data_IF_747362984857
#
_entry.id   IF_747362984857
#
_cell.length_a   1.000
_cell.length_b   1.000
_cell.length_c   1.000
_cell.angle_alpha   90.00
_cell.angle_beta   90.00
_cell.angle_gamma   90.00
#
_symmetry.space_group_name_H-M   'P 1'
#
loop_
_entity.id
_entity.type
_entity.pdbx_description
1 polymer ?
#
# COMPACT_ATOMS: atom_id res chain seq x y z
N UNK A 1 16.02 -0.40 -18.42
CA UNK A 1 16.97 0.46 -18.94
C UNK A 1 15.42 1.55 -18.49
N UNK A 2 15.57 1.98 -17.05
CA UNK A 2 14.20 2.93 -17.02
C UNK A 2 14.83 4.56 -17.58
N UNK A 3 13.47 4.92 -18.28
CA UNK A 3 13.68 6.86 -18.46
C UNK A 3 13.25 7.54 -17.02
N UNK A 4 13.93 7.88 -16.40
CA UNK A 4 13.40 8.82 -15.43
C UNK A 4 13.49 9.89 -16.13
N UNK A 5 12.54 10.73 -16.39
CA UNK A 5 12.47 12.05 -17.27
C UNK A 5 11.98 12.87 -16.22
N UNK A 6 13.04 13.88 -16.31
CA UNK A 6 13.65 15.08 -15.21
C UNK A 6 12.89 16.05 -16.20
N UNK A 7 11.88 16.98 -15.69
CA UNK A 7 11.21 18.00 -15.85
C UNK A 7 11.50 19.10 -15.43
N UNK A 8 11.96 20.31 -15.89
CA UNK A 8 12.85 21.65 -15.51
C UNK A 8 12.27 22.85 -15.50
N UNK A 9 11.89 23.64 -15.10
CA UNK A 9 11.46 24.90 -14.65
C UNK A 9 12.26 25.73 -15.88
N UNK A 10 11.97 26.10 -17.03
CA UNK A 10 13.03 27.16 -18.36
C UNK A 10 11.65 27.86 -19.24
N UNK A 11 12.11 28.79 -19.02
CA UNK A 11 11.05 30.22 -19.73
C UNK A 11 11.50 30.52 -20.59
N UNK A 12 10.35 30.65 -22.26
CA UNK A 12 10.56 31.03 -23.47
C UNK A 12 9.20 31.22 -24.41
N UNK A 13 9.05 32.28 -24.85
CA UNK A 13 7.62 33.22 -25.57
C UNK A 13 7.39 32.69 -26.71
N UNK A 14 6.06 33.15 -27.26
CA UNK A 14 5.00 32.95 -28.38
C UNK A 14 4.63 32.77 -29.42
N UNK A 15 3.78 31.94 -29.93
CA UNK A 15 2.42 32.85 -30.13
C UNK A 15 1.46 31.69 -30.65
N UNK A 16 0.17 31.69 -30.28
CA UNK A 16 -0.66 30.79 -31.42
C UNK A 16 -2.13 29.97 -30.09
N UNK A 17 -3.47 30.60 -30.75
CA UNK A 17 -4.20 29.59 -30.08
C UNK A 17 -5.24 28.43 -30.82
N UNK A 18 -5.02 27.56 -30.14
CA UNK A 18 -6.75 26.70 -30.41
C UNK A 18 -7.03 25.75 -29.47
N UNK A 19 -8.32 25.62 -28.98
CA UNK A 19 -9.61 25.12 -27.74
C UNK A 19 -9.01 24.68 -26.50
N UNK A 20 -9.14 25.14 -25.40
CA UNK A 20 -8.44 24.80 -24.10
C UNK A 20 -8.91 23.22 -23.83
N UNK A 21 -7.99 22.65 -23.71
CA UNK A 21 -7.82 21.24 -23.05
C UNK A 21 -7.06 21.35 -21.76
N UNK A 22 -7.71 20.59 -20.46
CA UNK A 22 -7.00 21.06 -19.20
C UNK A 22 -5.68 20.12 -19.64
N UNK A 23 -4.11 20.62 -19.17
CA UNK A 23 -3.22 20.03 -19.55
C UNK A 23 -2.79 18.99 -18.55
N UNK A 24 -3.26 17.77 -18.99
CA UNK A 24 -2.82 16.75 -18.71
C UNK A 24 -1.29 16.24 -18.87
N UNK A 25 -0.54 15.48 -17.87
CA UNK A 25 0.61 15.41 -18.34
C UNK A 25 1.27 14.57 -19.25
N UNK A 26 1.13 13.73 -19.45
CA UNK A 26 1.34 12.89 -20.92
C UNK A 26 0.37 11.66 -21.69
N UNK A 27 0.16 11.94 -22.96
CA UNK A 27 -0.58 10.71 -23.18
C UNK A 27 0.10 9.83 -23.62
N UNK A 28 -0.71 8.32 -23.65
CA UNK A 28 0.26 7.16 -24.79
C UNK A 28 -1.09 7.20 -25.55
N UNK A 29 -0.86 7.23 -26.74
CA UNK A 29 -2.36 6.69 -28.03
C UNK A 29 -3.36 7.58 -27.52
N UNK A 30 -3.26 8.81 -26.71
CA UNK A 30 -4.43 9.16 -26.55
C UNK A 30 -5.36 9.31 -24.81
N UNK A 31 -4.94 8.21 -23.88
CA UNK A 31 -4.87 7.74 -22.84
C UNK A 31 -3.74 8.57 -21.75
N UNK A 32 -4.38 9.32 -21.19
CA UNK A 32 -3.35 10.23 -20.06
C UNK A 32 -2.73 8.91 -19.08
N UNK A 33 -1.23 9.24 -18.85
CA UNK A 33 -0.50 8.33 -18.21
C UNK A 33 -0.72 8.79 -16.48
N UNK A 34 -1.30 7.80 -15.84
CA UNK A 34 -1.97 8.30 -14.82
C UNK A 34 -1.83 7.16 -13.96
N UNK A 35 -2.30 7.01 -12.34
CA UNK A 35 -2.84 6.28 -11.33
C UNK A 35 -3.54 5.34 -12.08
N UNK A 36 -3.45 4.05 -11.69
CA UNK A 36 -4.73 3.14 -11.32
C UNK A 36 -5.88 3.85 -10.67
N UNK A 37 -6.85 4.17 -11.87
CA UNK A 37 -8.15 4.39 -10.64
C UNK A 37 -8.62 3.48 -9.43
N UNK A 38 -9.15 4.09 -8.74
CA UNK A 38 -9.14 3.71 -6.84
C UNK A 38 -8.39 3.24 -6.34
N UNK A 39 -6.95 3.77 -6.59
CA UNK A 39 -5.91 3.50 -6.28
C UNK A 39 -5.88 4.74 -5.38
N UNK A 40 -4.91 3.57 -3.82
CA UNK A 40 -4.87 4.65 -2.28
C UNK A 40 -3.41 4.67 -3.21
N UNK A 41 -2.29 6.22 -2.84
CA UNK A 41 -1.29 6.39 -3.11
C UNK A 41 -0.77 6.96 -1.88
N UNK A 42 0.33 6.16 -0.91
CA UNK A 42 0.86 6.80 0.49
C UNK A 42 1.89 7.71 0.01
N UNK A 43 1.99 8.67 0.13
CA UNK A 43 3.03 10.34 0.19
C UNK A 43 3.69 9.94 1.78
N UNK A 44 5.06 9.11 0.94
CA UNK A 44 5.56 9.26 2.40
C UNK A 44 6.50 10.62 2.86
N UNK A 45 6.38 11.54 3.64
CA UNK A 45 6.70 12.52 4.01
C UNK A 45 7.57 12.59 5.06
N UNK A 46 9.10 12.85 4.48
CA UNK A 46 10.57 13.29 5.27
C UNK A 46 11.08 14.48 5.23
N UNK A 47 9.91 15.52 5.36
CA UNK A 47 10.36 16.69 5.43
C UNK A 47 11.36 17.21 6.71
N UNK A 48 11.88 18.16 6.64
CA UNK A 48 12.39 18.59 7.92
C UNK A 48 11.68 18.97 9.06
N UNK A 49 11.86 19.36 10.37
CA UNK A 49 10.97 18.91 11.33
C UNK A 49 11.63 20.23 12.85
N UNK A 50 12.70 21.24 11.81
CA UNK A 50 13.14 22.44 12.25
C UNK A 50 12.83 23.50 12.39
N UNK A 51 11.40 23.82 11.53
CA UNK A 51 10.76 24.86 11.79
C UNK A 51 9.60 24.58 12.13
N UNK A 52 8.33 25.15 13.01
CA UNK A 52 7.30 25.13 13.88
C UNK A 52 6.59 26.47 13.94
N UNK A 53 6.45 27.64 13.43
CA UNK A 53 6.34 28.84 13.92
C UNK A 53 6.16 29.51 12.06
N UNK A 54 5.01 29.13 11.39
CA UNK A 54 4.63 29.44 10.28
C UNK A 54 3.97 30.89 9.96
N UNK A 55 3.68 31.78 8.71
CA UNK A 55 3.21 32.81 8.74
C UNK A 55 1.57 32.36 9.06
N UNK A 56 0.78 31.48 8.23
CA UNK A 56 -0.66 30.76 8.76
C UNK A 56 -0.72 30.40 9.83
N UNK A 57 0.55 29.67 10.30
CA UNK A 57 -0.18 29.04 12.18
C UNK A 57 0.30 27.67 11.75
N UNK A 58 0.79 26.89 10.98
CA UNK A 58 1.08 25.64 10.21
C UNK A 58 2.25 25.02 11.65
N UNK A 59 2.02 23.62 11.83
CA UNK A 59 3.16 23.37 12.65
C UNK A 59 4.41 22.89 12.47
N UNK A 60 4.48 22.35 10.73
CA UNK A 60 5.45 22.14 10.61
C UNK A 60 5.74 21.77 8.66
N UNK A 61 6.36 21.40 8.20
CA UNK A 61 6.32 21.29 6.76
C UNK A 61 5.86 20.19 6.27
N UNK A 62 5.36 19.05 7.08
CA UNK A 62 4.79 17.94 6.29
C UNK A 62 3.04 18.30 6.58
N UNK A 63 2.93 19.04 7.94
CA UNK A 63 1.07 19.48 8.28
C UNK A 63 0.99 19.88 7.19
N UNK A 64 1.66 20.97 6.46
CA UNK A 64 1.66 21.91 4.97
C UNK A 64 0.99 21.02 3.65
N UNK A 65 2.44 20.27 3.87
CA UNK A 65 2.15 19.20 2.32
C UNK A 65 1.04 18.26 2.49
N UNK A 66 0.66 18.12 4.19
CA UNK A 66 -0.56 17.41 4.44
C UNK A 66 -1.75 17.98 3.81
N UNK A 67 -1.97 19.29 4.04
CA UNK A 67 -3.06 20.25 3.72
C UNK A 67 -3.16 20.22 2.04
N UNK A 68 -2.10 20.48 1.46
CA UNK A 68 -1.47 20.45 0.43
C UNK A 68 -2.21 19.04 -0.95
N UNK A 69 -2.37 17.70 -0.02
CA UNK A 69 -2.84 16.56 -0.49
C UNK A 69 -4.34 16.50 -0.21
N UNK A 70 -4.79 17.03 1.09
CA UNK A 70 -6.09 16.79 1.21
C UNK A 70 -6.99 17.53 0.75
N UNK A 71 -6.30 19.09 0.19
CA UNK A 71 -7.33 20.06 -0.95
C UNK A 71 -7.38 19.19 -2.20
N UNK A 72 -6.13 18.42 -3.13
CA UNK A 72 -6.59 17.17 -3.80
C UNK A 72 -7.48 16.46 -4.20
N UNK A 73 -7.62 15.72 -2.17
CA UNK A 73 -8.29 15.08 -2.37
C UNK A 73 -9.62 14.90 -1.83
N UNK A 74 -10.22 16.54 -2.26
CA UNK A 74 -11.10 16.89 -2.75
C UNK A 74 -12.48 16.88 -3.64
N UNK A 75 -11.19 16.67 -4.95
CA UNK A 75 -11.71 16.81 -6.31
C UNK A 75 -11.31 15.64 -7.05
N UNK A 76 -10.24 14.07 -6.14
CA UNK A 76 -10.23 13.37 -6.62
C UNK A 76 -11.19 12.12 -6.25
N UNK A 77 -12.35 11.54 -7.12
CA UNK A 77 -12.95 10.73 -7.27
C UNK A 77 -12.52 9.01 -6.59
N UNK A 78 -11.78 9.11 -7.92
CA UNK A 78 -11.54 7.56 -8.41
C UNK A 78 -9.78 7.75 -7.93
N UNK A 79 -8.85 8.42 -6.90
CA UNK A 79 -7.68 8.54 -6.87
C UNK A 79 -7.78 9.21 -5.27
N UNK A 80 -6.85 8.33 -4.33
CA UNK A 80 -6.67 8.77 -2.96
C UNK A 80 -5.43 9.02 -2.44
N UNK A 81 -4.86 10.24 -2.09
CA UNK A 81 -3.85 10.34 -1.02
C UNK A 81 -3.63 10.30 0.61
N UNK A 82 -3.16 8.84 0.48
CA UNK A 82 -2.67 8.69 2.18
C UNK A 82 -1.40 9.24 2.45
N UNK A 83 -1.18 9.29 4.06
CA UNK A 83 -0.11 10.17 3.83
C UNK A 83 0.83 9.28 5.22
N UNK A 84 1.99 8.99 5.12
CA UNK A 84 2.89 8.42 6.20
C UNK A 84 3.66 9.62 6.76
N UNK A 85 3.49 10.45 8.24
CA UNK A 85 4.47 11.49 8.02
C UNK A 85 5.52 11.19 9.18
N UNK A 86 6.42 12.32 8.80
CA UNK A 86 8.22 11.63 9.50
C UNK A 86 8.50 10.78 9.07
N UNK A 87 8.43 9.92 7.84
CA UNK A 87 8.74 8.94 7.32
C UNK A 87 10.29 8.44 7.13
N UNK A 88 10.68 7.55 7.58
CA UNK A 88 12.50 7.09 7.48
C UNK A 88 12.80 6.33 6.38
N UNK A 89 11.65 5.99 5.33
CA UNK A 89 12.21 5.47 4.51
C UNK A 89 13.11 6.46 3.94
N UNK A 90 13.89 5.48 2.80
CA UNK A 90 15.42 6.43 2.21
C UNK A 90 14.77 6.40 1.05
N UNK A 91 15.09 7.65 0.74
CA UNK A 91 14.83 8.60 -0.51
C UNK A 91 15.04 7.65 -2.21
N UNK A 92 14.65 7.18 -2.71
CA UNK A 92 15.02 6.61 -3.56
C UNK A 92 14.31 6.20 -5.11
N UNK A 93 14.46 6.78 -6.29
CA UNK A 93 13.67 6.66 -7.79
C UNK A 93 13.22 5.47 -7.90
N UNK A 94 13.84 4.66 -7.23
CA UNK A 94 13.30 3.02 -7.68
C UNK A 94 13.04 2.29 -7.54
N UNK A 95 12.47 2.35 -5.53
CA UNK A 95 11.62 1.59 -4.79
C UNK A 95 10.47 1.60 -4.76
N UNK A 96 9.54 1.69 -5.94
CA UNK A 96 8.28 2.06 -6.34
C UNK A 96 7.21 3.12 -4.58
N UNK A 97 7.81 3.40 -4.23
CA UNK A 97 7.16 4.66 -3.13
C UNK A 97 7.16 5.65 -3.48
N UNK A 98 6.27 6.39 -2.97
CA UNK A 98 6.29 7.78 -3.80
C UNK A 98 6.32 8.80 -1.92
N UNK A 99 7.77 9.60 -2.64
CA UNK A 99 8.43 10.19 -0.99
C UNK A 99 8.16 11.49 -1.69
N UNK A 100 7.79 12.08 -0.24
CA UNK A 100 8.31 14.26 -0.41
C UNK A 100 9.27 14.38 0.36
N UNK A 101 10.26 15.66 0.30
CA UNK A 101 11.19 15.58 1.02
C UNK A 101 12.20 16.74 0.53
N UNK A 102 13.12 17.63 1.01
CA UNK A 102 13.69 18.80 0.40
C UNK A 102 14.95 18.11 0.93
N UNK A 103 15.87 18.91 -0.04
CA UNK A 103 17.07 18.65 -0.26
C UNK A 103 17.75 19.66 -1.13
N UNK A 104 19.08 19.74 -1.41
CA UNK A 104 20.06 20.56 -2.06
C UNK A 104 20.21 20.21 -3.22
N UNK A 105 19.41 19.02 -2.88
CA UNK A 105 20.04 17.65 -4.94
C UNK A 105 18.49 16.64 -4.91
N UNK A 106 18.38 16.33 -6.09
CA UNK A 106 17.77 15.31 -6.48
C UNK A 106 19.11 14.07 -7.00
N UNK A 107 18.57 12.98 -6.78
CA UNK A 107 19.35 12.05 -7.15
C UNK A 107 20.67 12.08 -8.05
N UNK A 108 21.38 13.32 -7.18
CA UNK A 108 22.66 13.03 -7.34
C UNK A 108 22.90 14.39 -8.47
N UNK A 109 21.79 14.72 -8.92
CA UNK A 109 21.47 16.25 -9.91
C UNK A 109 21.44 17.79 -9.17
N UNK A 110 21.73 18.33 -9.87
CA UNK A 110 21.62 20.01 -9.07
C UNK A 110 20.51 20.40 -9.76
N UNK A 111 19.67 21.23 -8.54
CA UNK A 111 18.47 22.07 -9.32
C UNK A 111 18.81 23.30 -10.33
N UNK A 112 18.42 23.21 -11.18
CA UNK A 112 18.43 24.67 -12.24
C UNK A 112 18.37 26.24 -11.16
N UNK A 113 19.04 27.21 -11.39
CA UNK A 113 18.94 28.53 -10.26
C UNK A 113 17.54 29.03 -10.23
N UNK A 114 16.53 28.43 -10.65
CA UNK A 114 14.93 29.36 -9.91
C UNK A 114 14.11 27.87 -9.91
N UNK A 115 14.34 26.62 -9.60
CA UNK A 115 13.71 25.59 -9.80
C UNK A 115 13.51 25.09 -8.41
N UNK A 116 11.94 25.47 -7.72
CA UNK A 116 11.65 25.70 -6.77
C UNK A 116 11.19 23.99 -5.72
N UNK A 117 10.81 23.04 -6.50
CA UNK A 117 11.09 21.61 -6.36
C UNK A 117 10.60 21.29 -7.80
N UNK A 118 10.98 20.02 -7.71
CA UNK A 118 10.95 18.32 -8.99
C UNK A 118 9.88 17.53 -8.10
N UNK A 119 9.07 17.12 -9.15
CA UNK A 119 8.42 15.77 -9.16
C UNK A 119 8.58 14.63 -10.29
N UNK A 120 9.19 13.95 -9.91
CA UNK A 120 9.94 12.64 -10.96
C UNK A 120 8.31 12.11 -10.83
N UNK A 121 8.04 11.08 -11.74
CA UNK A 121 7.31 10.16 -12.08
C UNK A 121 7.71 8.85 -13.00
N UNK A 122 7.40 7.83 -12.38
CA UNK A 122 8.13 6.57 -12.64
C UNK A 122 6.81 5.86 -13.53
N UNK A 123 6.24 5.51 -14.89
CA UNK A 123 5.38 4.77 -15.14
C UNK A 123 6.38 3.80 -15.43
N UNK A 124 4.68 2.79 -15.29
CA UNK A 124 5.35 1.48 -16.63
C UNK A 124 3.87 0.96 -16.86
N UNK A 125 3.95 0.62 -18.25
CA UNK A 125 2.51 0.28 -19.15
C UNK A 125 1.67 1.53 -19.29
N UNK A 126 2.02 2.58 -19.27
CA UNK A 126 1.75 3.74 -19.10
C UNK A 126 0.67 3.98 -17.55
N UNK A 127 0.89 3.01 -16.79
CA UNK A 127 0.42 3.57 -15.45
C UNK A 127 1.88 4.18 -14.54
N UNK A 128 1.32 4.75 -13.69
CA UNK A 128 2.02 5.70 -12.70
C UNK A 128 2.13 4.36 -11.63
N UNK A 129 3.38 3.89 -11.31
CA UNK A 129 3.90 3.18 -10.10
C UNK A 129 4.73 3.68 -8.98
N UNK A 130 5.01 5.41 -9.27
CA UNK A 130 5.91 5.87 -8.13
C UNK A 130 6.15 7.35 -8.44
N UNK A 131 5.52 8.40 -7.80
CA UNK A 131 6.42 9.58 -7.49
C UNK A 131 7.02 10.29 -6.61
N UNK A 132 7.90 10.97 -6.71
CA UNK A 132 8.72 11.60 -5.70
C UNK A 132 8.78 13.26 -6.25
N UNK A 133 8.18 13.70 -5.08
CA UNK A 133 8.53 15.33 -4.63
C UNK A 133 9.75 15.78 -4.11
N UNK A 134 10.36 17.01 -4.24
CA UNK A 134 11.58 17.32 -4.19
C UNK A 134 11.91 18.70 -3.85
N UNK A 135 11.97 19.31 -2.97
CA UNK A 135 11.44 20.83 -2.31
C UNK A 135 12.99 20.99 -2.61
N UNK A 136 13.38 22.10 -3.20
CA UNK A 136 14.95 22.87 -2.83
C UNK A 136 15.33 23.48 -1.88
N UNK A 137 16.24 23.02 -1.08
CA UNK A 137 16.34 23.28 0.26
C UNK A 137 17.41 24.81 0.59
N UNK A 138 17.88 25.08 -1.17
CA UNK A 138 18.64 26.41 -1.32
C UNK A 138 17.52 27.60 -1.38
N UNK A 139 15.96 27.20 -1.16
CA UNK A 139 15.19 28.39 -0.98
C UNK A 139 14.83 28.22 0.86
N UNK A 140 14.63 29.51 1.43
CA UNK A 140 14.17 29.29 2.19
C UNK A 140 12.38 29.39 2.25
N UNK A 141 11.58 28.66 3.19
CA UNK A 141 10.52 27.95 3.14
C UNK A 141 9.19 28.79 4.23
N UNK A 142 8.41 28.94 4.20
CA UNK A 142 7.39 29.61 4.67
C UNK A 142 5.91 29.11 4.65
N UNK A 143 4.59 28.79 5.15
CA UNK A 143 3.31 28.90 4.92
C UNK A 143 2.47 30.11 4.70
N UNK A 144 2.08 30.55 3.98
CA UNK A 144 1.55 31.93 3.89
C UNK A 144 -0.16 31.94 3.14
N UNK A 145 -0.85 32.85 3.18
CA UNK A 145 -1.91 32.92 2.13
C UNK A 145 -1.61 34.60 1.67
N UNK A 146 -2.35 34.72 0.25
CA UNK A 146 -2.18 35.80 -0.53
C UNK A 146 -0.95 36.28 -0.60
N UNK A 147 -0.32 37.86 -1.48
CA UNK A 147 0.44 38.10 -2.48
C UNK A 147 2.00 37.16 -2.11
N UNK A 148 2.73 37.31 -3.18
CA UNK A 148 3.99 36.16 -3.22
C UNK A 148 5.20 37.36 -2.06
N UNK A 149 6.08 37.51 -1.18
CA UNK A 149 6.82 37.80 -0.31
C UNK A 149 5.91 38.09 0.97
N UNK A 150 4.83 37.79 0.98
CA UNK A 150 4.22 37.71 2.51
C UNK A 150 4.62 36.65 3.70
N UNK A 151 5.32 36.06 2.96
CA UNK A 151 5.89 35.17 4.75
C UNK A 151 7.29 36.26 5.22
N UNK A 152 7.66 35.66 6.32
CA UNK A 152 8.64 35.59 7.24
C UNK A 152 9.99 36.17 6.23
N UNK A 153 10.38 37.14 6.34
CA UNK A 153 11.51 37.85 5.57
C UNK A 153 11.19 37.54 3.80
N UNK A 154 12.30 36.73 3.18
CA UNK A 154 12.62 36.46 1.97
C UNK A 154 11.65 34.83 1.70
N UNK A 155 10.96 34.23 2.19
CA UNK A 155 10.54 33.12 2.14
C UNK A 155 9.39 32.88 1.36
N UNK A 156 9.66 31.49 0.72
CA UNK A 156 8.79 31.16 -0.14
C UNK A 156 7.41 30.24 0.54
N UNK A 157 6.01 30.35 0.01
CA UNK A 157 5.51 29.75 0.31
C UNK A 157 5.04 28.13 -0.50
N UNK A 158 5.38 27.02 1.05
CA UNK A 158 5.88 26.14 0.58
C UNK A 158 4.28 24.87 0.20
N UNK A 159 2.85 26.09 0.95
CA UNK A 159 1.88 25.30 0.67
C UNK A 159 1.70 25.48 -1.03
N UNK A 160 1.73 26.61 -1.51
CA UNK A 160 1.77 26.82 -2.89
C UNK A 160 2.27 25.99 -3.74
N UNK A 161 3.79 25.95 -3.44
CA UNK A 161 4.92 25.00 -4.30
C UNK A 161 4.19 23.13 -4.10
N UNK A 162 3.66 23.21 -2.64
CA UNK A 162 3.26 21.71 -2.91
C UNK A 162 1.69 21.38 -3.70
N UNK A 163 0.94 22.56 -3.93
CA UNK A 163 -0.07 22.28 -4.69
C UNK A 163 0.13 22.01 -6.07
N UNK A 164 1.24 22.31 -6.53
CA UNK A 164 1.76 22.35 -7.94
C UNK A 164 2.21 21.39 -8.06
N UNK A 165 3.26 20.80 -7.09
CA UNK A 165 4.12 19.32 -7.30
C UNK A 165 2.71 18.15 -7.02
N UNK A 166 2.24 18.50 -6.34
CA UNK A 166 0.96 17.52 -6.24
C UNK A 166 0.35 17.38 -7.24
N UNK A 167 0.26 18.24 -8.18
CA UNK A 167 -0.57 18.13 -9.45
C UNK A 167 -0.13 17.30 -10.20
N UNK A 168 1.49 17.66 -10.34
CA UNK A 168 2.25 17.14 -11.46
C UNK A 168 2.15 15.14 -10.88
N UNK A 169 2.18 14.79 -9.33
CA UNK A 169 1.58 13.18 -8.57
C UNK A 169 -0.06 12.95 -9.03
N UNK A 170 -0.62 13.91 -9.02
CA UNK A 170 -2.42 13.65 -9.77
C UNK A 170 -2.03 12.85 -11.18
N UNK A 171 -1.13 13.64 -12.04
CA UNK A 171 -0.88 13.56 -13.72
C UNK A 171 -0.99 14.46 -14.23
N UNK A 172 -1.09 15.65 -13.60
CA UNK A 172 -1.03 17.08 -14.23
C UNK A 172 0.50 17.85 -15.13
N UNK A 173 -0.05 18.04 -16.48
CA UNK A 173 0.91 19.60 -16.50
C UNK A 173 1.14 20.67 -16.89
N UNK A 174 2.05 21.32 -17.02
CA UNK A 174 2.20 22.72 -17.37
C UNK A 174 1.31 23.00 -18.44
N UNK A 175 0.11 23.58 -18.35
CA UNK A 175 -0.70 24.36 -19.31
C UNK A 175 -0.29 25.63 -20.18
N UNK A 176 0.71 26.42 -19.81
CA UNK A 176 1.18 27.56 -20.16
C UNK A 176 2.65 27.15 -20.78
N UNK A 177 3.25 25.80 -20.98
CA UNK A 177 4.23 24.82 -21.69
C UNK A 177 3.56 23.89 -22.86
N UNK A 178 1.98 23.55 -22.93
CA UNK A 178 1.59 23.24 -23.59
C UNK A 178 1.44 23.24 -25.21
N UNK A 179 1.22 22.49 -25.75
CA UNK A 179 1.76 22.28 -27.43
C UNK A 179 -0.02 22.59 -28.03
N UNK A 180 -0.74 23.55 -28.02
CA UNK A 180 -0.76 25.03 -28.41
C UNK A 180 -0.24 25.54 -27.08
N UNK A 181 0.46 26.53 -26.58
CA UNK A 181 0.29 27.05 -25.44
C UNK A 181 -0.80 27.19 -24.93
N UNK A 182 -1.51 27.24 -23.79
CA UNK A 182 -2.68 27.82 -22.95
C UNK A 182 -2.18 29.01 -22.20
N UNK A 183 -3.22 29.69 -21.88
CA UNK A 183 -3.28 30.82 -21.12
C UNK A 183 -4.46 31.17 -19.89
N UNK A 184 -4.27 30.39 -19.11
CA UNK A 184 -5.77 29.88 -18.00
C UNK A 184 -4.59 30.26 -17.17
N UNK A 185 -5.59 30.85 -15.63
CA UNK A 185 -5.03 30.77 -14.25
C UNK A 185 -4.82 29.66 -13.96
N UNK A 186 -3.99 28.86 -13.21
CA UNK A 186 -3.51 27.77 -12.88
C UNK A 186 -2.66 27.50 -11.75
N UNK A 187 -2.94 27.03 -10.66
CA UNK A 187 -1.39 26.63 -9.82
C UNK A 187 -0.43 25.75 -10.41
N UNK A 188 -0.86 25.04 -11.63
CA UNK A 188 -0.32 24.36 -12.75
C UNK A 188 0.75 25.13 -13.62
N UNK A 189 0.24 26.14 -13.23
CA UNK A 189 1.03 27.41 -14.24
C UNK A 189 3.08 26.71 -13.95
N UNK A 190 3.53 26.70 -15.07
CA UNK A 190 5.13 26.35 -14.66
C UNK A 190 5.77 27.42 -14.04
N UNK A 191 5.50 28.59 -13.70
CA UNK A 191 6.12 29.78 -12.88
C UNK A 191 5.16 30.29 -12.06
N UNK A 192 5.89 30.43 -10.88
CA UNK A 192 5.10 30.88 -9.79
C UNK A 192 4.43 32.21 -9.50
N UNK A 193 3.18 31.98 -8.79
CA UNK A 193 2.37 33.76 -9.15
C UNK A 193 1.62 33.74 -7.76
N UNK A 194 0.52 34.82 -7.54
CA UNK A 194 0.04 35.00 -6.50
C UNK A 194 -0.94 34.09 -6.19
N UNK A 195 -1.26 32.96 -7.67
CA UNK A 195 -2.31 32.04 -7.52
C UNK A 195 -2.20 31.08 -5.96
N UNK A 196 -2.34 30.68 -4.95
CA UNK A 196 -2.43 29.53 -3.95
C UNK A 196 -3.46 28.95 -3.82
N UNK A 197 -4.46 28.59 -4.82
CA UNK A 197 -5.52 27.63 -4.17
C UNK A 197 -5.54 27.10 -6.04
N UNK A 198 -6.05 25.67 -5.71
CA UNK A 198 -6.84 25.16 -7.51
C UNK A 198 -7.52 26.08 -7.87
N UNK A 199 -7.15 26.02 -9.48
CA UNK A 199 -8.24 26.68 -10.15
C UNK A 199 -9.08 26.13 -11.07
N UNK A 200 -10.26 26.37 -12.00
CA UNK A 200 -11.01 25.63 -12.58
C UNK A 200 -10.09 24.64 -13.36
N UNK A 201 -9.06 25.53 -13.83
CA UNK A 201 -8.11 24.39 -14.89
C UNK A 201 -7.73 23.40 -14.47
N UNK A 202 -6.86 23.44 -13.26
CA UNK A 202 -6.40 22.82 -12.52
C UNK A 202 -7.22 21.15 -11.86
N UNK A 203 -8.22 22.02 -11.52
CA UNK A 203 -9.47 20.81 -10.96
C UNK A 203 -10.31 20.21 -11.98
N UNK A 204 -10.24 20.78 -13.44
CA UNK A 204 -10.71 20.19 -14.92
C UNK A 204 -9.93 18.73 -15.07
N UNK A 205 -8.86 19.33 -14.97
CA UNK A 205 -7.71 18.68 -15.42
C UNK A 205 -7.74 17.33 -14.63
N UNK A 206 -7.63 17.24 -13.08
CA UNK A 206 -7.86 16.13 -12.43
C UNK A 206 -9.10 15.16 -12.59
N UNK A 207 -10.22 15.83 -12.61
CA UNK A 207 -11.00 15.54 -12.54
C UNK A 207 -11.67 14.50 -13.91
N UNK A 208 -10.96 14.96 -15.32
CA UNK A 208 -11.06 14.24 -16.55
C UNK A 208 -9.90 12.84 -16.34
N UNK A 209 -9.18 12.95 -15.40
CA UNK A 209 -8.40 11.76 -15.24
C UNK A 209 -8.89 10.80 -14.26
N UNK A 210 -9.94 11.16 -13.11
CA UNK A 210 -10.55 10.60 -11.84
C UNK A 210 -11.91 10.76 -11.69
N UNK A 211 -12.77 11.86 -12.43
CA UNK A 211 -13.95 11.50 -11.79
C UNK A 211 -15.26 10.22 -12.47
N UNK A 212 -13.86 9.30 -13.43
CA UNK A 212 -14.66 8.07 -14.07
C UNK A 212 -13.71 7.03 -13.93
N UNK A 213 -14.52 5.72 -13.22
CA UNK A 213 -13.61 4.67 -12.55
C UNK A 213 -14.73 3.39 -12.18
N UNK A 214 -14.54 2.77 -12.05
CA UNK A 214 -15.34 1.35 -11.31
C UNK A 214 -15.85 2.03 -9.93
N UNK A 215 -17.06 1.64 -9.89
CA UNK A 215 -17.80 1.76 -8.52
C UNK A 215 -17.05 1.09 -7.45
N UNK A 216 -16.71 1.78 -5.96
CA UNK A 216 -16.50 0.97 -5.36
C UNK A 216 -17.38 0.55 -4.79
N UNK A 217 -16.39 -0.92 -4.70
CA UNK A 217 -17.23 -2.25 -4.38
C UNK A 217 -17.39 -2.32 -2.59
N UNK A 218 -18.10 -2.20 -1.88
CA UNK A 218 -18.04 -2.87 -0.42
C UNK A 218 -18.65 -4.10 0.22
N UNK A 219 -17.20 -5.22 0.34
CA UNK A 219 -17.91 -6.24 0.65
C UNK A 219 -18.81 -6.07 1.94
N UNK A 220 -20.04 -6.96 2.25
CA UNK A 220 -21.44 -6.86 2.85
C UNK A 220 -20.87 -7.53 3.47
N UNK A 221 -22.52 -7.29 5.17
CA UNK A 221 -22.04 -7.49 6.25
C UNK A 221 -22.65 -8.51 6.89
N UNK A 222 -21.62 -9.50 7.86
CA UNK A 222 -22.55 -10.42 8.72
C UNK A 222 -20.94 -11.14 9.40
N UNK A 223 -21.22 -11.62 10.92
CA UNK A 223 -19.94 -12.18 11.39
C UNK A 223 -19.22 -13.26 10.76
N UNK A 224 -18.28 -12.54 9.80
CA UNK A 224 -17.60 -13.65 8.71
C UNK A 224 -16.26 -13.09 9.38
N UNK A 225 -15.14 -13.93 8.79
CA UNK A 225 -13.76 -13.81 8.92
C UNK A 225 -13.87 -13.21 7.44
N UNK A 226 -13.42 -11.55 7.76
CA UNK A 226 -13.44 -10.65 6.35
C UNK A 226 -11.93 -10.66 5.93
N UNK A 227 -10.59 -10.65 6.73
CA UNK A 227 -9.26 -10.74 6.37
C UNK A 227 -8.98 -11.81 7.62
N UNK A 228 -7.86 -12.93 7.02
CA UNK A 228 -6.89 -13.58 7.23
C UNK A 228 -5.80 -13.55 7.00
N UNK A 229 -4.63 -13.19 7.83
CA UNK A 229 -3.20 -12.42 7.57
C UNK A 229 -1.94 -13.94 8.15
N UNK A 230 -0.94 -13.86 7.70
CA UNK A 230 0.14 -14.33 8.50
C UNK A 230 1.54 -13.36 8.22
N UNK A 231 2.07 -13.13 9.37
CA UNK A 231 3.19 -12.28 9.06
C UNK A 231 4.55 -12.74 9.53
N UNK A 232 5.07 -13.29 8.40
CA UNK A 232 6.54 -14.57 9.10
C UNK A 232 7.48 -13.90 7.87
N UNK A 233 8.64 -14.59 8.30
CA UNK A 233 9.49 -14.60 7.78
C UNK A 233 9.95 -15.55 6.57
N UNK A 234 10.18 -14.99 5.53
CA UNK A 234 10.26 -15.60 4.15
C UNK A 234 11.77 -16.06 4.14
N UNK A 235 12.03 -17.04 3.66
CA UNK A 235 13.25 -17.87 3.86
C UNK A 235 12.99 -18.17 1.74
N UNK A 236 14.34 -18.20 1.59
CA UNK A 236 14.77 -19.24 0.16
C UNK A 236 14.35 -20.74 0.64
N UNK A 237 14.45 -21.34 -1.01
CA UNK A 237 14.42 -23.16 -0.70
C UNK A 237 13.15 -23.30 -0.28
N UNK A 238 13.18 -24.33 0.42
CA UNK A 238 11.97 -25.10 1.43
C UNK A 238 11.71 -24.03 2.22
N UNK A 239 11.99 -23.08 3.11
CA UNK A 239 11.92 -22.15 4.00
C UNK A 239 11.19 -20.88 3.73
N UNK A 240 10.52 -21.07 1.87
CA UNK A 240 9.30 -19.90 1.82
C UNK A 240 8.11 -20.13 2.74
N UNK A 241 7.60 -19.21 2.58
CA UNK A 241 6.04 -19.46 3.79
C UNK A 241 5.21 -19.71 2.69
N UNK A 242 4.14 -20.23 3.40
CA UNK A 242 2.85 -21.10 2.95
C UNK A 242 2.07 -21.02 3.56
N UNK A 243 0.76 -19.87 2.99
CA UNK A 243 -0.54 -19.99 3.65
C UNK A 243 -1.42 -21.00 3.15
N UNK A 244 -2.00 -22.03 3.47
CA UNK A 244 -3.06 -22.71 3.34
C UNK A 244 -4.65 -22.39 3.94
N UNK A 245 -5.45 -22.12 3.04
CA UNK A 245 -7.06 -22.34 3.31
C UNK A 245 -7.77 -23.29 2.82
N UNK A 246 -8.82 -22.56 3.20
CA UNK A 246 -10.39 -23.64 2.40
C UNK A 246 -11.44 -22.78 1.90
N UNK A 247 -11.53 -23.49 0.93
CA UNK A 247 -12.72 -22.64 0.03
C UNK A 247 -14.01 -23.70 0.81
N UNK A 248 -15.28 -22.92 1.75
CA UNK A 248 -16.01 -23.48 2.13
C UNK A 248 -17.64 -23.68 1.59
N UNK A 249 -18.25 -24.45 1.01
CA UNK A 249 -19.29 -24.29 1.14
C UNK A 249 -19.78 -25.27 -0.59
N UNK A 250 -20.77 -25.11 -1.14
CA UNK A 250 -21.43 -25.42 -2.39
C UNK A 250 -20.92 -24.43 -3.56
N UNK A 251 -20.81 -23.79 -3.44
CA UNK A 251 -20.42 -22.66 -3.97
C UNK A 251 -19.46 -21.74 -4.53
N UNK A 252 -18.45 -21.48 -5.08
CA UNK A 252 -17.04 -20.51 -5.35
C UNK A 252 -17.13 -19.31 -4.67
N UNK A 253 -15.70 -19.39 -4.09
CA UNK A 253 -15.72 -17.85 -2.81
C UNK A 253 -14.67 -17.26 -4.10
N UNK A 254 -14.95 -15.92 -4.08
CA UNK A 254 -14.02 -14.78 -5.23
C UNK A 254 -13.22 -13.94 -3.63
N UNK A 255 -11.57 -14.30 -3.63
CA UNK A 255 -10.87 -14.28 -2.85
C UNK A 255 -9.84 -13.16 -3.66
N UNK A 256 -9.54 -12.19 -2.69
CA UNK A 256 -8.22 -11.45 -3.00
C UNK A 256 -7.24 -11.87 -2.12
N UNK A 257 -5.75 -12.40 -2.87
CA UNK A 257 -4.59 -12.65 -1.84
C UNK A 257 -3.65 -11.38 -2.29
N UNK A 258 -2.67 -11.19 -0.94
CA UNK A 258 -2.36 -10.40 -1.43
C UNK A 258 -0.61 -11.02 -0.87
N UNK A 259 0.21 -10.51 -0.97
CA UNK A 259 1.96 -10.52 -0.48
C UNK A 259 2.18 -9.02 -0.17
N UNK A 260 3.01 -8.50 1.04
CA UNK A 260 3.07 -7.09 1.09
C UNK A 260 4.84 -7.19 1.69
N UNK A 261 5.45 -6.77 1.68
CA UNK A 261 6.56 -6.47 2.22
C UNK A 261 7.12 -5.15 1.87
N UNK A 262 7.38 -4.59 1.02
CA UNK A 262 7.92 -3.05 0.76
C UNK A 262 7.32 -2.11 1.44
N UNK A 263 6.16 -2.16 1.53
CA UNK A 263 5.10 -1.46 2.89
C UNK A 263 5.22 -1.61 4.13
N UNK A 264 5.95 -2.11 4.83
CA UNK A 264 6.27 -2.84 6.27
C UNK A 264 6.92 -1.75 6.83
N UNK A 265 7.94 -1.23 6.17
CA UNK A 265 8.85 -0.35 7.09
C UNK A 265 8.33 0.95 7.54
N UNK A 266 7.32 1.55 6.67
CA UNK A 266 6.65 2.48 7.07
C UNK A 266 5.36 2.10 8.36
N UNK A 267 5.15 1.07 9.00
CA UNK A 267 4.90 0.81 10.46
C UNK A 267 5.64 -0.28 11.38
N UNK A 268 7.18 -0.15 10.74
CA UNK A 268 8.32 -0.27 11.82
C UNK A 268 8.76 -1.25 11.62
N UNK A 269 8.45 -2.33 10.64
CA UNK A 269 8.88 -4.01 11.06
C UNK A 269 10.25 -3.68 9.75
N UNK A 270 11.17 -3.12 10.06
CA UNK A 270 12.86 -2.51 8.79
C UNK A 270 13.01 -3.98 8.12
N UNK A 271 12.66 -4.89 8.91
CA UNK A 271 13.44 -6.54 7.85
C UNK A 271 12.05 -6.96 6.62
N UNK A 272 11.41 -5.78 5.98
CA UNK A 272 10.59 -6.56 5.00
C UNK A 272 11.32 -7.11 3.75
N UNK A 273 10.34 -8.06 2.89
CA UNK A 273 11.14 -8.46 1.66
C UNK A 273 10.52 -7.57 1.16
N UNK A 274 11.65 -7.11 -0.21
CA UNK A 274 11.92 -6.23 -0.52
C UNK A 274 10.77 -6.50 -2.08
N UNK A 275 10.82 -7.66 -2.25
CA UNK A 275 10.41 -7.72 -3.43
C UNK A 275 9.27 -9.19 -3.69
N UNK A 276 7.93 -9.16 -2.98
CA UNK A 276 6.88 -10.61 -2.55
C UNK A 276 6.48 -10.85 -4.09
N UNK A 277 6.66 -12.26 -4.17
CA UNK A 277 5.81 -12.90 -5.20
C UNK A 277 5.10 -13.53 -4.92
N UNK A 278 3.56 -14.08 -5.20
CA UNK A 278 2.80 -15.00 -4.59
C UNK A 278 2.74 -15.98 -5.76
N UNK A 279 2.28 -17.37 -5.28
CA UNK A 279 1.85 -18.21 -6.35
C UNK A 279 0.69 -18.77 -5.42
N UNK A 280 -0.71 -18.95 -5.89
CA UNK A 280 -1.59 -20.07 -6.05
C UNK A 280 -1.68 -21.29 -6.61
N UNK A 281 -1.73 -22.17 -5.71
CA UNK A 281 -1.61 -23.44 -5.45
C UNK A 281 -3.05 -24.37 -5.88
N UNK A 282 -3.54 -25.18 -6.80
CA UNK A 282 -4.58 -26.14 -6.60
C UNK A 282 -4.10 -27.31 -5.14
N UNK A 283 -4.72 -28.31 -4.41
CA UNK A 283 -4.33 -29.44 -3.86
C UNK A 283 -3.48 -30.39 -4.39
N UNK A 284 -3.72 -30.36 -5.64
CA UNK A 284 -2.96 -31.15 -6.50
C UNK A 284 -1.38 -30.56 -6.59
N UNK A 285 -0.78 -29.51 -6.54
CA UNK A 285 0.07 -28.64 -6.46
C UNK A 285 -0.05 -27.74 -7.93
N UNK A 286 -0.95 -27.80 -8.82
CA UNK A 286 -0.96 -27.39 -9.65
C UNK A 286 -0.50 -25.09 -9.74
N UNK A 287 -0.28 -24.98 -10.18
CA UNK A 287 -0.44 -23.17 -10.29
C UNK A 287 -1.58 -23.22 -10.71
N UNK A 288 -2.38 -22.39 -10.00
CA UNK A 288 -3.54 -21.31 -10.17
C UNK A 288 -2.92 -19.99 -11.43
N UNK A 289 -2.47 -19.62 -10.18
CA UNK A 289 -2.34 -17.98 -10.27
C UNK A 289 -1.16 -17.74 -10.21
N UNK A 290 -0.08 -16.67 -10.30
CA UNK A 290 0.70 -15.88 -9.66
C UNK A 290 1.21 -14.43 -9.68
N UNK A 291 1.39 -13.81 -9.47
CA UNK A 291 1.45 -12.22 -9.43
C UNK A 291 3.13 -12.32 -8.45
N UNK A 292 3.52 -11.06 -9.59
CA UNK A 292 5.10 -10.42 -8.97
C UNK A 292 4.82 -8.89 -8.16
N UNK A 293 4.60 -8.30 -9.66
CA UNK A 293 3.52 -6.90 -9.20
C UNK A 293 2.12 -6.51 -9.17
N UNK A 294 1.88 -6.64 -8.48
CA UNK A 294 -0.23 -6.54 -8.37
C UNK A 294 -0.62 -5.31 -9.98
N UNK A 295 -0.04 -4.57 -10.01
CA UNK A 295 -0.31 -3.51 -11.22
C UNK A 295 -0.19 -3.87 -12.77
N UNK A 296 0.73 -4.94 -12.88
CA UNK A 296 0.64 -5.39 -13.95
C UNK A 296 -0.59 -6.81 -14.20
N UNK A 297 -1.03 -7.08 -13.11
CA UNK A 297 -2.45 -7.74 -12.92
C UNK A 297 -3.39 -6.94 -13.96
N UNK A 298 -3.96 -8.43 -15.07
CA UNK A 298 -5.53 -7.69 -15.32
C UNK A 298 -6.24 -7.30 -14.49
N UNK A 299 -6.49 -7.92 -13.54
CA UNK A 299 -7.30 -7.11 -12.52
C UNK A 299 -6.97 -6.42 -11.17
N UNK A 300 -5.75 -5.71 -11.44
CA UNK A 300 -5.37 -4.79 -11.10
C UNK A 300 -6.62 -3.59 -10.98
N UNK A 301 -7.24 -2.95 -11.37
CA UNK A 301 -8.63 -2.36 -11.13
C UNK A 301 -9.74 -2.49 -10.41
N UNK A 302 -9.99 -4.07 -10.42
CA UNK A 302 -10.89 -4.33 -9.60
C UNK A 302 -10.09 -4.55 -8.60
N UNK A 303 -9.16 -5.10 -7.97
CA UNK A 303 -8.66 -4.82 -6.67
C UNK A 303 -8.56 -3.77 -6.02
N UNK A 304 -8.46 -2.75 -6.83
CA UNK A 304 -8.04 -1.42 -6.33
C UNK A 304 -9.85 -0.73 -6.06
N UNK A 305 -11.09 -1.37 -6.59
CA UNK A 305 -11.98 -0.82 -6.75
C UNK A 305 -12.85 -1.87 -5.39
N UNK A 306 -12.14 -2.59 -4.11
CA UNK A 306 -12.18 -3.12 -3.15
C UNK A 306 -11.14 -2.10 -1.87
N UNK A 307 -10.69 -1.00 -2.20
CA UNK A 307 -9.74 -0.68 -1.50
C UNK A 307 -8.65 -1.66 -0.79
N UNK A 308 -8.34 -3.09 -1.92
CA UNK A 308 -7.35 -3.99 -1.72
C UNK A 308 -6.35 -4.10 -2.00
N UNK A 309 -5.90 -2.83 -2.79
CA UNK A 309 -4.78 -2.37 -3.61
C UNK A 309 -3.59 -2.52 -2.44
N UNK A 310 -2.13 -3.33 -3.14
CA UNK A 310 -1.12 -2.63 -2.19
C UNK A 310 -0.49 -1.97 -2.62
N UNK A 311 0.03 -0.99 -1.50
CA UNK A 311 0.48 0.58 -1.38
C UNK A 311 1.77 0.66 -1.96
N UNK A 312 2.61 -0.34 -2.08
CA UNK A 312 3.50 -0.24 -2.87
C UNK A 312 3.49 -0.99 -4.60
N UNK A 313 3.74 -0.55 -5.50
CA UNK A 313 3.45 -1.32 -7.17
C UNK A 313 4.06 -2.80 -7.05
N UNK A 314 5.16 -3.00 -6.41
CA UNK A 314 6.19 -4.41 -6.49
C UNK A 314 5.69 -5.33 -5.50
N UNK A 315 4.77 -5.00 -4.56
CA UNK A 315 3.57 -5.97 -3.96
C UNK A 315 2.78 -7.10 -4.63
N UNK A 316 2.35 -8.23 -4.55
CA UNK A 316 2.14 -9.02 -4.89
C UNK A 316 0.37 -8.92 -5.08
N UNK A 317 0.05 -9.16 -5.77
CA UNK A 317 -1.78 -9.41 -5.68
C UNK A 317 -2.96 -10.18 -6.58
N UNK A 318 -3.35 -11.03 -6.54
CA UNK A 318 -4.27 -11.85 -6.89
C UNK A 318 -5.79 -12.14 -6.46
N UNK A 319 -6.47 -11.39 -7.42
CA UNK A 319 -8.30 -11.74 -7.81
C UNK A 319 -8.15 -13.17 -8.40
N UNK A 320 -9.22 -14.48 -7.43
CA UNK A 320 -9.33 -15.56 -7.93
C UNK A 320 -10.80 -15.86 -7.88
N UNK A 321 -11.31 -16.63 -8.25
CA UNK A 321 -12.86 -17.38 -8.45
C UNK A 321 -12.31 -18.71 -8.30
N UNK A 322 -12.36 -19.31 -6.70
CA UNK A 322 -12.05 -20.73 -6.00
C UNK A 322 -13.29 -21.66 -6.34
N UNK A 323 -13.35 -22.93 -6.92
CA UNK A 323 -14.78 -23.86 -6.10
C UNK A 323 -14.35 -24.37 -4.90
N UNK A 324 -15.07 -24.79 -3.93
CA UNK A 324 -14.73 -25.22 -2.57
C UNK A 324 -13.64 -26.57 -2.94
N UNK A 325 -12.74 -26.55 -1.81
CA UNK A 325 -11.41 -27.21 -1.95
C UNK A 325 -10.30 -26.29 -1.26
N UNK A 326 -9.33 -27.23 -1.06
CA UNK A 326 -8.38 -26.73 -0.41
C UNK A 326 -6.99 -26.28 -1.30
N UNK A 327 -6.45 -25.03 -0.90
CA UNK A 327 -5.94 -24.40 -1.77
C UNK A 327 -4.31 -24.11 -1.01
N UNK A 328 -3.47 -23.71 -1.32
CA UNK A 328 -2.02 -22.37 -1.02
C UNK A 328 -1.63 -22.16 -1.76
N UNK A 329 -1.22 -20.63 -0.54
CA UNK A 329 -0.21 -20.00 -1.36
C UNK A 329 1.21 -19.75 -0.96
N UNK A 330 2.02 -19.60 -1.81
CA UNK A 330 3.17 -19.75 -1.34
C UNK A 330 3.69 -18.24 -1.63
N UNK A 331 4.90 -18.04 -0.58
CA UNK A 331 5.40 -16.34 -0.36
C UNK A 331 7.03 -16.88 -1.20
N UNK A 332 7.30 -15.70 -2.16
CA UNK A 332 8.91 -15.95 -1.77
C UNK A 332 9.00 -14.63 -2.46
N UNK A 333 10.60 -14.28 -2.58
CA UNK A 333 11.29 -13.26 -3.01
C UNK A 333 11.24 -13.21 -4.53
N UNK A 334 10.77 -12.28 -5.40
CA UNK A 334 11.15 -11.95 -7.06
C UNK A 334 12.91 -12.12 -6.80
N UNK A 335 13.78 -13.11 -7.90
CA UNK A 335 15.52 -12.87 -7.59
C UNK A 335 15.33 -11.74 -9.01
N UNK A 336 15.71 -10.62 -8.58
CA UNK A 336 16.20 -9.20 -9.33
C UNK A 336 17.86 -9.26 -9.90
N UNK A 337 18.52 -10.18 -8.96
CA UNK A 337 19.98 -10.45 -8.66
C UNK A 337 20.85 -9.73 -7.75
N UNK A 338 20.36 -8.40 -6.63
CA UNK A 338 20.48 -7.68 -5.95
C UNK A 338 20.94 -9.01 -4.64
N UNK A 339 20.68 -9.94 -4.34
CA UNK A 339 20.72 -10.51 -3.31
C UNK A 339 19.97 -10.95 -2.01
N UNK A 340 18.77 -9.83 -2.06
CA UNK A 340 18.09 -9.30 -1.49
C UNK A 340 16.62 -10.81 -1.49
N UNK A 341 17.23 -12.04 -1.27
CA UNK A 341 15.61 -12.76 -1.36
C UNK A 341 15.30 -13.60 0.06
N UNK A 342 15.31 -12.76 1.03
CA UNK A 342 14.74 -12.80 2.26
C UNK A 342 14.19 -11.83 3.23
N UNK A 343 13.07 -12.10 3.94
CA UNK A 343 12.79 -10.78 4.61
C UNK A 343 10.99 -11.19 4.99
N UNK A 344 10.37 -10.35 6.19
CA UNK A 344 9.41 -10.35 6.82
C UNK A 344 8.40 -9.87 5.90
N UNK A 345 7.46 -11.14 5.27
CA UNK A 345 6.05 -10.46 4.55
C UNK A 345 4.89 -10.71 4.86
N UNK A 346 3.64 -9.77 4.86
CA UNK A 346 2.51 -10.05 5.00
C UNK A 346 1.63 -11.08 4.34
N UNK A 347 0.92 -12.36 4.36
CA UNK A 347 -0.04 -12.96 3.47
C UNK A 347 -0.80 -12.92 3.95
N UNK A 348 -2.13 -11.89 3.15
CA UNK A 348 -3.29 -11.97 2.97
C UNK A 348 -4.32 -12.06 2.38
N UNK A 349 -5.41 -12.85 3.13
CA UNK A 349 -6.71 -13.07 2.24
C UNK A 349 -7.91 -12.43 2.47
N UNK A 350 -8.76 -11.87 1.85
CA UNK A 350 -9.76 -11.24 1.43
C UNK A 350 -10.67 -12.07 1.43
N UNK A 351 -11.64 -12.19 1.80
CA UNK A 351 -13.28 -13.34 0.66
C UNK A 351 -13.92 -11.69 0.38
N UNK A 352 -14.31 -11.64 -0.85
CA UNK A 352 -15.46 -10.70 -1.03
C UNK A 352 -16.39 -10.54 -1.43
N UNK A 353 -16.99 -12.15 -0.30
CA UNK A 353 -18.71 -12.48 -0.06
C UNK A 353 -19.82 -11.81 -1.38
N UNK A 354 -19.23 -11.68 -2.58
CA UNK A 354 -19.43 -11.73 -3.65
C UNK A 354 -20.53 -13.08 -4.11
N UNK A 355 -20.13 -13.83 -4.09
CA UNK A 355 -20.45 -15.34 -4.20
C UNK A 355 -20.81 -16.24 -2.84
N UNK A 356 -21.75 -17.34 -3.19
CA UNK A 356 -22.25 -18.30 -1.93
C UNK A 356 -21.35 -19.05 -1.12
N UNK A 357 -19.93 -19.12 -1.79
CA UNK A 357 -18.66 -19.78 -0.87
C UNK A 357 -18.08 -18.92 -0.28
N UNK A 358 -17.50 -18.94 1.21
CA UNK A 358 -16.96 -18.86 1.91
C UNK A 358 -15.61 -19.01 1.59
N UNK A 359 -14.56 -18.31 1.79
CA UNK A 359 -12.51 -18.61 2.55
C UNK A 359 -13.08 -19.15 4.11
N UNK A 360 -12.34 -20.12 4.57
CA UNK A 360 -12.84 -20.79 5.57
C UNK A 360 -11.53 -21.19 6.16
N UNK A 361 -10.86 -20.92 7.51
CA UNK A 361 -9.81 -21.38 7.97
C UNK A 361 -8.23 -20.84 6.91
N UNK A 362 -7.12 -20.29 7.82
CA UNK A 362 -5.96 -19.96 7.38
C UNK A 362 -5.25 -20.94 8.39
N UNK A 363 -3.98 -21.54 7.41
CA UNK A 363 -2.77 -21.84 8.23
C UNK A 363 -1.58 -21.71 7.58
N UNK A 364 -0.91 -21.41 8.59
CA UNK A 364 0.37 -21.01 8.05
C UNK A 364 1.63 -21.74 8.30
N UNK A 365 2.32 -22.46 7.18
CA UNK A 365 3.57 -23.03 7.74
C UNK A 365 4.65 -22.06 7.15
N UNK A 366 5.51 -21.71 8.31
CA UNK A 366 7.18 -20.96 8.37
C UNK A 366 7.61 -21.05 9.58
N UNK A 367 8.77 -20.37 9.04
CA UNK A 367 9.77 -20.07 10.13
C UNK A 367 9.45 -19.70 11.43
N UNK A 368 9.07 -20.27 12.77
CA UNK A 368 9.02 -19.28 13.80
C UNK A 368 10.11 -19.01 14.33
N UNK A 369 10.50 -17.44 14.27
CA UNK A 369 11.40 -17.15 14.63
C UNK A 369 11.16 -16.49 15.63
N UNK A 370 12.47 -15.40 16.34
CA UNK A 370 12.46 -14.79 17.86
C UNK A 370 12.23 -13.37 17.53
N UNK A 371 11.69 -12.65 18.70
CA UNK A 371 11.46 -11.11 18.74
C UNK A 371 10.62 -10.97 18.01
N UNK A 372 10.71 -9.63 16.82
CA UNK A 372 9.68 -9.11 16.45
C UNK A 372 8.96 -10.11 14.53
N UNK A 373 10.39 -11.16 14.77
CA UNK A 373 10.11 -11.79 13.60
C UNK A 373 9.53 -13.47 14.24
N UNK A 374 8.57 -13.53 14.91
CA UNK A 374 7.51 -14.59 15.52
C UNK A 374 6.35 -14.63 14.35
N UNK A 375 5.66 -15.83 14.17
CA UNK A 375 4.88 -15.74 13.51
C UNK A 375 3.62 -15.59 14.01
N UNK A 376 3.54 -14.79 13.42
CA UNK A 376 1.99 -13.79 13.70
C UNK A 376 0.59 -13.79 12.87
N UNK A 377 -0.12 -14.59 12.95
CA UNK A 377 -1.55 -15.01 12.59
C UNK A 377 -2.51 -13.75 13.00
N UNK A 378 -2.93 -12.89 11.89
CA UNK A 378 -3.88 -11.90 11.37
C UNK A 378 -5.03 -12.80 11.45
N UNK A 379 -6.61 -12.18 12.18
CA UNK A 379 -7.62 -11.99 11.46
C UNK A 379 -8.94 -10.67 12.22
N UNK A 380 -9.79 -10.90 10.90
CA UNK A 380 -10.70 -10.00 11.31
C UNK A 380 -12.11 -10.55 11.65
N UNK A 381 -12.60 -10.24 12.75
CA UNK A 381 -14.16 -10.51 12.57
C UNK A 381 -15.41 -9.93 12.25
N UNK A 382 -15.83 -9.86 11.19
CA UNK A 382 -16.51 -8.35 10.81
C UNK A 382 -18.18 -8.76 11.25
N UNK A 383 -18.75 -7.87 10.89
CA UNK A 383 -20.02 -8.25 11.35
C UNK A 383 -20.62 -7.77 12.66
N UNK A 384 -21.96 -7.69 13.25
CA UNK A 384 -22.44 -7.37 14.74
C UNK A 384 -22.39 -8.33 15.49
N UNK A 385 -22.06 -9.61 15.42
CA UNK A 385 -22.50 -10.49 16.41
C UNK A 385 -20.64 -11.07 16.56
N UNK A 386 -20.94 -11.92 18.12
CA UNK A 386 -19.78 -13.03 18.15
C UNK A 386 -19.22 -14.27 17.14
N UNK A 387 -18.38 -14.40 17.08
CA UNK A 387 -17.58 -15.33 16.22
C UNK A 387 -16.87 -16.46 16.93
N UNK A 388 -17.17 -17.80 16.93
CA UNK A 388 -15.95 -18.84 17.95
C UNK A 388 -15.61 -19.06 16.83
N UNK A 389 -13.70 -18.84 17.47
CA UNK A 389 -12.84 -19.13 16.95
C UNK A 389 -11.88 -20.55 17.49
N UNK A 390 -11.22 -21.08 16.82
CA UNK A 390 -9.93 -22.22 17.18
C UNK A 390 -8.39 -21.81 16.23
N UNK A 391 -8.03 -21.71 17.79
CA UNK A 391 -6.34 -21.20 17.04
C UNK A 391 -5.66 -22.28 17.30
N UNK A 392 -4.81 -22.88 16.59
CA UNK A 392 -3.96 -24.03 16.84
C UNK A 392 -1.99 -23.46 16.12
N UNK A 393 -1.80 -24.10 17.15
CA UNK A 393 -0.19 -24.29 16.70
C UNK A 393 0.47 -25.61 16.61
N UNK A 394 0.83 -26.08 15.23
CA UNK A 394 1.22 -27.60 15.20
C UNK A 394 3.04 -27.46 15.16
N UNK A 395 3.44 -28.59 15.85
CA UNK A 395 4.71 -28.11 15.76
C UNK A 395 5.14 -29.81 15.53
N UNK A 396 5.57 -30.69 16.96
CA UNK A 396 5.78 -32.30 16.58
C UNK A 396 4.92 -32.55 15.86
N UNK A 397 3.35 -32.54 15.51
CA UNK A 397 3.35 -33.31 14.65
C UNK A 397 3.34 -33.38 12.82
N UNK A 398 3.89 -32.27 12.74
CA UNK A 398 4.31 -32.16 10.95
C UNK A 398 5.60 -32.74 10.52
N UNK A 399 6.29 -33.34 11.62
CA UNK A 399 7.02 -34.53 11.24
C UNK A 399 6.73 -35.61 10.78
N UNK A 400 5.53 -35.99 10.67
CA UNK A 400 4.19 -36.90 9.96
C UNK A 400 4.51 -36.50 8.16
N UNK A 401 4.32 -35.43 8.25
CA UNK A 401 4.42 -34.83 6.59
C UNK A 401 5.96 -34.05 6.08
N UNK A 402 7.01 -34.45 6.88
CA UNK A 402 8.17 -35.15 5.84
C UNK A 402 8.83 -33.85 6.78
N UNK A 403 8.04 -32.69 7.40
CA UNK A 403 9.21 -31.36 7.97
C UNK A 403 10.11 -32.12 9.51
N UNK A 404 11.27 -31.84 8.65
CA UNK A 404 12.42 -32.06 10.00
C UNK A 404 12.63 -31.20 11.24
N UNK A 405 11.99 -29.61 10.61
CA UNK A 405 12.91 -28.96 11.58
C UNK A 405 11.43 -28.10 12.31
N UNK A 406 10.30 -28.83 12.70
CA UNK A 406 9.23 -28.78 13.44
C UNK A 406 9.27 -27.63 14.77
N UNK A 407 8.95 -26.80 15.28
CA UNK A 407 9.00 -26.36 16.54
C UNK A 407 8.38 -27.16 17.55
N UNK A 408 9.13 -27.45 18.83
CA UNK A 408 8.89 -28.82 19.49
C UNK A 408 7.52 -28.66 20.04
N UNK A 409 7.80 -27.37 20.90
CA UNK A 409 7.01 -27.20 21.94
C UNK A 409 6.17 -25.45 21.34
N UNK A 410 5.62 -25.69 20.47
CA UNK A 410 4.36 -24.62 20.10
C UNK A 410 3.41 -23.68 21.15
N UNK A 411 3.74 -22.52 21.51
CA UNK A 411 2.67 -21.84 22.61
C UNK A 411 1.44 -21.12 21.57
N UNK A 412 0.88 -20.61 21.88
CA UNK A 412 -0.20 -19.78 21.19
C UNK A 412 -0.73 -18.22 22.33
N UNK A 413 -0.78 -16.98 21.55
CA UNK A 413 -1.21 -15.91 22.32
C UNK A 413 -2.10 -15.35 21.48
N UNK A 414 -3.21 -15.13 21.69
CA UNK A 414 -4.69 -14.41 21.38
C UNK A 414 -4.36 -12.95 21.75
N UNK A 415 -3.95 -12.23 21.17
CA UNK A 415 -4.05 -10.46 21.16
C UNK A 415 -5.28 -9.77 20.45
N UNK A 416 -5.81 -8.43 21.35
CA UNK A 416 -7.04 -7.65 20.57
C UNK A 416 -6.27 -6.69 19.71
N UNK A 417 -6.90 -5.98 19.23
CA UNK A 417 -6.12 -4.96 18.31
C UNK A 417 -5.45 -3.62 18.98
N UNK A 418 -5.21 -3.45 20.45
CA UNK A 418 -4.73 -2.92 21.24
C UNK A 418 -3.78 -3.52 21.46
N UNK A 419 -3.03 -4.85 21.50
CA UNK A 419 -2.35 -5.73 21.29
C UNK A 419 -2.21 -6.10 22.93
N UNK A 420 -3.13 -6.39 24.13
CA UNK A 420 -3.71 -6.81 24.62
C UNK A 420 -3.64 -8.19 24.57
N UNK A 421 -3.13 -8.92 25.77
CA UNK A 421 -3.44 -10.75 25.91
C UNK A 421 -4.94 -10.98 26.37
N UNK A 422 -5.60 -11.45 24.97
CA UNK A 422 -7.18 -12.25 24.94
C UNK A 422 -6.98 -13.27 25.95
N UNK A 423 -6.37 -14.42 25.32
CA UNK A 423 -6.14 -15.36 26.05
C UNK A 423 -4.87 -16.63 25.61
N UNK A 424 -4.06 -17.13 26.18
CA UNK A 424 -3.09 -18.18 25.56
C UNK A 424 -2.66 -19.67 26.17
N UNK A 425 -2.17 -20.27 25.29
CA UNK A 425 -1.94 -21.83 25.50
C UNK A 425 -1.00 -22.20 24.84
N UNK A 426 -0.38 -23.33 25.89
CA UNK A 426 0.60 -24.15 25.36
C UNK A 426 0.56 -25.15 25.12
N UNK A 427 0.09 -26.26 26.27
CA UNK A 427 -0.77 -28.08 25.57
C UNK A 427 -1.87 -27.89 25.92
N UNK A 428 -2.33 -28.27 24.42
CA UNK A 428 -3.85 -28.31 24.10
C UNK A 428 -4.50 -28.95 25.09
N UNK A 429 -4.09 -30.07 25.64
CA UNK A 429 -4.65 -30.98 26.60
C UNK A 429 -4.70 -30.39 28.12
N UNK A 430 -4.15 -29.73 28.14
CA UNK A 430 -4.40 -28.59 29.71
C UNK A 430 -5.26 -27.33 29.58
N UNK A 431 -5.85 -27.24 28.16
CA UNK A 431 -6.54 -25.59 28.03
C UNK A 431 -8.01 -26.25 28.50
N UNK A 432 -8.81 -25.31 28.82
CA UNK A 432 -10.22 -25.34 29.65
C UNK A 432 -10.79 -25.96 29.15
N UNK A 433 -11.17 -25.56 27.61
CA UNK A 433 -12.12 -26.25 26.42
C UNK A 433 -11.64 -27.38 25.73
N UNK A 434 -10.83 -28.16 26.18
CA UNK A 434 -9.84 -29.08 25.23
C UNK A 434 -10.42 -30.03 24.88
N UNK A 435 -11.80 -30.61 26.06
CA UNK A 435 -13.10 -31.79 25.43
C UNK A 435 -13.76 -30.79 24.29
N UNK A 436 -13.77 -29.51 24.27
CA UNK A 436 -14.89 -28.73 22.97
C UNK A 436 -13.92 -28.58 21.83
N UNK A 437 -12.84 -28.74 22.07
CA UNK A 437 -11.81 -28.51 20.56
C UNK A 437 -11.71 -30.21 20.36
N UNK A 438 -11.87 -31.04 21.16
CA UNK A 438 -11.44 -32.82 20.38
C UNK A 438 -12.87 -33.06 20.25
N UNK A 439 -14.23 -32.63 20.85
CA UNK A 439 -15.40 -33.06 19.90
C UNK A 439 -15.74 -32.46 18.88
N UNK A 440 -15.01 -31.22 18.40
CA UNK A 440 -15.22 -30.44 17.07
C UNK A 440 -14.16 -30.92 16.21
N UNK A 441 -13.28 -32.25 16.25
CA UNK A 441 -12.24 -33.14 15.29
C UNK A 441 -11.50 -31.60 15.41
N UNK A 442 -10.92 -30.84 16.12
CA UNK A 442 -9.77 -30.17 15.85
C UNK A 442 -8.41 -30.30 16.76
N UNK A 443 -8.65 -30.79 17.73
CA UNK A 443 -7.34 -31.06 18.48
C UNK A 443 -6.03 -31.29 17.99
N UNK A 444 -5.20 -30.73 18.43
CA UNK A 444 -3.51 -31.55 17.77
C UNK A 444 -3.37 -32.92 18.49
N UNK A 445 -2.61 -33.44 17.57
CA UNK A 445 -1.85 -35.06 17.76
C UNK A 445 -0.78 -35.47 18.74
N UNK A 446 -0.60 -33.97 18.85
CA UNK A 446 0.68 -33.98 20.07
C UNK A 446 0.45 -33.17 21.09
N UNK A 447 0.71 -33.88 22.31
CA UNK A 447 0.31 -32.92 23.32
C UNK A 447 1.00 -31.89 23.67
N UNK A 448 1.82 -31.41 23.48
CA UNK A 448 2.68 -30.63 23.56
C UNK A 448 2.75 -29.40 22.11
N UNK A 449 1.42 -29.43 21.75
CA UNK A 449 0.88 -28.81 20.70
C UNK A 449 -0.24 -27.82 21.55
N UNK A 450 0.23 -26.82 20.76
CA UNK A 450 -1.05 -25.42 21.63
C UNK A 450 -2.41 -25.61 20.31
N UNK A 451 -3.62 -25.38 21.50
CA UNK A 451 -4.90 -25.43 20.62
C UNK A 451 -5.45 -24.27 21.50
N UNK A 452 -6.20 -23.17 21.44
CA UNK A 452 -7.51 -22.50 22.38
C UNK A 452 -8.51 -22.12 21.40
N UNK A 453 -9.74 -21.94 22.24
CA UNK A 453 -11.23 -21.73 21.81
C UNK A 453 -12.25 -20.20 22.57
N UNK A 454 -11.92 -19.51 21.38
CA UNK A 454 -12.61 -18.00 22.11
C UNK A 454 -13.49 -17.72 21.39
N UNK A 455 -14.82 -17.22 22.06
CA UNK A 455 -15.58 -16.68 21.57
C UNK A 455 -15.31 -15.21 21.36
N UNK A 456 -15.07 -14.59 20.14
CA UNK A 456 -15.42 -13.01 19.60
C UNK A 456 -15.40 -12.19 19.31
N UNK A 457 -16.04 -10.68 19.86
CA UNK A 457 -16.60 -9.58 19.48
C UNK A 457 -16.06 -8.99 17.97
N UNK A 458 -16.69 -8.68 16.86
CA UNK A 458 -16.44 -7.73 15.88
C UNK A 458 -15.10 -7.15 16.03
N UNK A 459 -14.04 -7.44 15.32
CA UNK A 459 -12.95 -6.45 15.36
C UNK A 459 -11.87 -7.27 14.99
N UNK A 460 -10.10 -7.17 14.95
CA UNK A 460 -9.29 -6.96 14.29
C UNK A 460 -7.86 -7.71 15.61
N UNK A 461 -7.82 -9.36 15.70
CA UNK A 461 -6.98 -9.80 16.16
C UNK A 461 -5.66 -10.29 15.45
N UNK A 462 -4.67 -10.87 16.35
CA UNK A 462 -3.52 -11.43 16.14
C UNK A 462 -2.86 -12.31 16.81
#
# INVERSE_FOLDING_TARGET
MFTARIFLLVAAVALGSANAHASVREFDKGVPIAWTPNRTVVMHLSLPNDRTNFTDGSLSYDAIATDALNIWNQYLVHLHFAVDHNSILPLSGTDANTSVSMSDKFYGETFGANVLAVTLVTPRNAIFIEADVIFNNAFGWDSYRGPLGQGSGSDLDLRRVALHEFGHVVGLNHPDQATPKQNVQAIMNSIISYIDTLQPDDISGAQSIYDSGPEFLSSNPAPNLVNLSTRAFVGTGNNVVIGGFIVQGSQPATIVLRGIGESLPAIGINNALEDPVIELHASSGAILAMSDDWIDDSWASTIASYHLDPTNSRESAVLATLDPGSYTVVVRSFDNGDGNLTGTALIELYDLHTTGGRAGNISTRGPVMTADQVLIGGFIVGGSETKDVVLRAIGPSLAAAGISEALSDPTVELRNASGSLVDSNDNWGDYPKAAQIQSEGLAPTQPTESALQVTLNPGSYT
#
